data_IF_439322722495
#
_entry.id   IF_439322722495
#
_cell.length_a   1.000
_cell.length_b   1.000
_cell.length_c   1.000
_cell.angle_alpha   90.00
_cell.angle_beta   90.00
_cell.angle_gamma   90.00
#
_symmetry.space_group_name_H-M   'P 1'
#
loop_
_entity.id
_entity.type
_entity.pdbx_description
1 polymer ?
#
# COMPACT_ATOMS: atom_id res chain seq x y z
N UNK A 1 12.46 -5.03 -22.28
CA UNK A 1 13.02 -3.62 -22.60
C UNK A 1 14.50 -4.25 -23.36
N UNK A 2 15.27 -4.10 -24.36
CA UNK A 2 16.68 -4.31 -24.30
C UNK A 2 17.54 -3.52 -23.94
N UNK A 3 18.99 -3.94 -23.31
CA UNK A 3 19.91 -2.79 -23.12
C UNK A 3 20.05 -1.70 -24.19
N UNK A 4 20.74 -1.77 -25.36
CA UNK A 4 20.55 -0.87 -26.56
C UNK A 4 19.22 0.23 -26.22
N UNK A 5 17.79 -0.45 -26.01
CA UNK A 5 17.25 0.82 -26.11
C UNK A 5 17.25 1.55 -24.52
N UNK A 6 18.05 1.07 -23.24
CA UNK A 6 17.71 1.83 -22.17
C UNK A 6 18.92 2.90 -22.20
N UNK A 7 19.78 2.65 -23.30
CA UNK A 7 21.08 3.74 -23.80
C UNK A 7 20.27 4.66 -24.37
N UNK A 8 19.07 4.50 -25.26
CA UNK A 8 18.42 5.88 -25.97
C UNK A 8 17.83 6.44 -25.13
N UNK A 9 17.30 5.88 -23.80
CA UNK A 9 16.94 7.11 -22.99
C UNK A 9 17.10 8.54 -22.92
N UNK A 10 15.97 9.40 -23.76
CA UNK A 10 16.57 11.15 -23.30
C UNK A 10 17.63 11.31 -22.53
N UNK A 11 17.22 11.21 -21.08
CA UNK A 11 17.98 11.90 -19.88
C UNK A 11 19.19 10.27 -19.74
N UNK A 12 19.11 9.16 -20.15
CA UNK A 12 20.40 8.43 -19.74
C UNK A 12 21.57 8.79 -19.86
N UNK A 13 22.02 9.59 -20.66
CA UNK A 13 23.35 10.17 -21.09
C UNK A 13 24.00 11.93 -20.02
N UNK A 14 23.05 11.79 -19.90
CA UNK A 14 23.01 12.84 -18.61
C UNK A 14 23.22 12.56 -17.20
N UNK A 15 22.53 11.41 -17.05
CA UNK A 15 22.61 10.85 -15.66
C UNK A 15 24.15 10.52 -15.74
N UNK A 16 24.36 9.00 -16.74
CA UNK A 16 25.30 8.69 -16.91
C UNK A 16 27.17 10.03 -16.53
N UNK A 17 26.97 10.71 -17.22
CA UNK A 17 27.96 12.11 -16.99
C UNK A 17 28.05 12.58 -15.23
N UNK A 18 26.75 12.40 -14.96
CA UNK A 18 26.79 12.84 -13.09
C UNK A 18 27.63 12.02 -13.01
N UNK A 19 27.08 10.89 -13.00
CA UNK A 19 27.94 9.41 -12.36
C UNK A 19 29.43 9.27 -12.04
N UNK A 20 29.91 9.90 -13.78
CA UNK A 20 31.03 10.26 -14.15
C UNK A 20 31.74 11.12 -13.53
N UNK A 21 31.70 11.98 -13.18
CA UNK A 21 31.58 13.49 -12.78
C UNK A 21 32.48 12.59 -11.46
N UNK A 22 31.70 11.90 -10.67
CA UNK A 22 32.38 11.30 -9.24
C UNK A 22 33.26 10.73 -9.50
N UNK A 23 33.97 10.24 -10.36
CA UNK A 23 35.20 9.71 -10.50
C UNK A 23 35.03 8.34 -11.28
N UNK A 24 33.59 7.76 -11.30
CA UNK A 24 33.70 6.93 -12.15
C UNK A 24 33.43 6.51 -13.54
N UNK A 25 34.30 6.04 -14.18
CA UNK A 25 34.62 5.94 -15.23
C UNK A 25 33.35 5.81 -16.30
N UNK A 26 33.62 6.90 -17.74
CA UNK A 26 32.27 7.11 -17.84
C UNK A 26 31.38 5.31 -18.31
N UNK A 27 32.56 4.34 -19.05
CA UNK A 27 32.20 3.14 -19.43
C UNK A 27 31.48 2.44 -18.45
N UNK A 28 31.89 2.30 -17.21
CA UNK A 28 31.81 1.86 -16.13
C UNK A 28 30.04 2.42 -15.54
N UNK A 29 30.07 3.96 -15.60
CA UNK A 29 28.86 4.63 -14.81
C UNK A 29 27.81 4.20 -16.05
N UNK A 30 27.84 4.21 -17.61
CA UNK A 30 26.65 3.46 -18.41
C UNK A 30 26.48 2.07 -18.00
N UNK A 31 27.42 1.50 -17.36
CA UNK A 31 27.24 -0.59 -16.98
C UNK A 31 26.43 -0.04 -15.99
N UNK A 32 26.68 0.47 -14.75
CA UNK A 32 25.92 0.65 -13.70
C UNK A 32 24.56 0.91 -13.99
N UNK A 33 24.07 2.06 -14.50
CA UNK A 33 23.01 2.30 -14.83
C UNK A 33 22.44 1.55 -15.48
N UNK A 34 22.55 0.69 -16.50
CA UNK A 34 21.87 -0.48 -17.22
C UNK A 34 21.91 -1.66 -16.40
N UNK A 35 22.51 -2.18 -15.46
CA UNK A 35 22.53 -3.11 -15.11
C UNK A 35 21.29 -3.03 -13.93
N UNK A 36 21.26 -1.95 -13.09
CA UNK A 36 20.81 -1.09 -12.04
C UNK A 36 18.83 -1.31 -12.38
N UNK A 37 18.57 -1.03 -13.48
CA UNK A 37 17.27 -0.29 -14.24
C UNK A 37 17.11 -2.19 -14.27
N UNK A 38 17.86 -3.23 -15.13
CA UNK A 38 17.53 -4.23 -15.21
C UNK A 38 16.97 -5.10 -14.32
N UNK A 39 18.06 -4.87 -13.12
CA UNK A 39 18.19 -5.97 -12.12
C UNK A 39 16.27 -4.99 -11.14
N UNK A 40 16.32 -3.66 -11.49
CA UNK A 40 15.03 -3.30 -11.45
C UNK A 40 13.55 -4.17 -11.86
N UNK A 41 13.66 -4.15 -13.01
CA UNK A 41 12.98 -4.63 -14.02
C UNK A 41 12.60 -6.34 -13.61
N UNK A 42 13.79 -6.89 -13.92
CA UNK A 42 13.36 -8.15 -13.15
C UNK A 42 12.95 -8.39 -11.94
N UNK A 43 13.30 -7.61 -10.48
CA UNK A 43 12.28 -8.14 -9.31
C UNK A 43 10.67 -7.51 -9.72
N UNK A 44 10.46 -7.03 -10.58
CA UNK A 44 8.72 -6.35 -10.02
C UNK A 44 8.37 -6.46 -11.67
N UNK A 45 8.77 -8.02 -12.40
CA UNK A 45 8.33 -7.95 -13.71
C UNK A 45 6.74 -7.90 -14.04
N UNK A 46 5.79 -7.68 -13.58
CA UNK A 46 4.61 -6.89 -13.39
C UNK A 46 4.47 -5.88 -13.63
N UNK A 47 5.03 -4.73 -13.32
CA UNK A 47 4.83 -3.69 -13.36
C UNK A 47 5.36 -2.75 -14.14
N UNK A 48 6.35 -3.73 -15.36
CA UNK A 48 7.01 -3.47 -16.62
C UNK A 48 7.97 -1.92 -16.36
N UNK A 49 8.93 -1.76 -15.29
CA UNK A 49 9.39 -0.51 -14.68
C UNK A 49 9.83 0.51 -16.34
N UNK A 50 10.51 -0.29 -17.24
CA UNK A 50 11.36 0.47 -18.25
C UNK A 50 10.66 1.46 -19.05
N UNK A 51 9.18 0.75 -19.20
CA UNK A 51 8.16 1.74 -20.12
C UNK A 51 7.54 3.19 -19.12
N UNK A 52 7.99 3.17 -18.12
CA UNK A 52 7.51 4.54 -16.82
C UNK A 52 8.55 5.17 -17.16
N UNK A 53 8.45 6.68 -17.22
CA UNK A 53 10.12 7.29 -18.19
C UNK A 53 10.21 7.95 -16.51
N UNK A 54 9.04 7.89 -16.04
CA UNK A 54 9.06 9.17 -14.56
C UNK A 54 10.01 8.08 -13.35
N UNK A 55 9.70 6.53 -13.59
CA UNK A 55 9.94 5.41 -12.70
C UNK A 55 11.59 5.17 -13.26
N UNK A 56 12.17 5.45 -14.46
CA UNK A 56 13.47 4.95 -14.54
C UNK A 56 14.52 6.20 -14.62
N UNK A 57 13.71 7.60 -14.29
CA UNK A 57 15.10 8.96 -14.25
C UNK A 57 15.27 9.06 -12.72
N UNK A 58 13.67 8.54 -11.89
CA UNK A 58 14.28 8.54 -10.21
C UNK A 58 15.12 7.46 -10.37
N UNK A 59 15.11 6.44 -10.22
CA UNK A 59 16.05 5.05 -10.41
C UNK A 59 17.47 5.96 -10.48
N UNK A 60 17.82 6.11 -12.31
CA UNK A 60 18.65 6.77 -12.21
C UNK A 60 18.84 7.80 -11.63
N UNK A 61 18.22 8.61 -11.00
CA UNK A 61 19.00 9.79 -10.00
C UNK A 61 19.65 9.21 -8.67
N UNK A 62 18.30 8.16 -8.08
CA UNK A 62 19.10 7.78 -7.10
C UNK A 62 20.16 6.96 -6.69
N UNK A 63 20.83 6.53 -8.44
CA UNK A 63 22.19 5.78 -8.52
C UNK A 63 23.05 6.52 -8.36
N UNK A 64 22.85 8.16 -8.95
CA UNK A 64 24.03 8.91 -8.68
C UNK A 64 24.10 9.98 -7.58
N UNK A 65 23.00 9.62 -6.83
CA UNK A 65 23.00 10.00 -5.27
C UNK A 65 23.63 9.61 -4.29
N UNK A 66 23.31 7.86 -4.40
CA UNK A 66 23.71 7.23 -3.53
C UNK A 66 25.30 7.10 -4.22
N UNK A 67 25.64 7.20 -4.97
CA UNK A 67 27.05 7.35 -5.04
C UNK A 67 28.06 8.85 -5.37
N UNK A 68 27.37 9.72 -4.84
CA UNK A 68 27.91 10.89 -4.55
C UNK A 68 27.66 10.69 -3.11
N UNK A 69 27.22 10.04 -2.09
CA UNK A 69 26.76 10.29 -0.77
C UNK A 69 28.20 8.71 -0.60
N UNK A 70 29.08 8.94 0.61
CA UNK A 70 29.87 7.96 1.29
C UNK A 70 28.97 6.83 2.03
N UNK A 71 28.03 6.10 1.75
CA UNK A 71 27.22 5.12 2.53
C UNK A 71 27.37 4.95 4.11
N UNK A 72 28.33 5.92 4.78
CA UNK A 72 28.58 5.57 6.03
C UNK A 72 27.89 6.74 7.01
N UNK A 73 26.95 7.29 6.68
CA UNK A 73 26.24 7.84 7.89
C UNK A 73 24.81 7.92 7.65
N UNK A 74 24.22 7.43 7.02
CA UNK A 74 22.87 6.96 7.04
C UNK A 74 22.64 6.44 8.32
N UNK A 75 21.42 6.37 9.29
CA UNK A 75 21.70 5.63 10.68
C UNK A 75 20.04 5.59 10.52
N UNK A 76 20.10 4.67 11.78
CA UNK A 76 18.32 4.14 12.15
C UNK A 76 17.84 5.82 12.86
N UNK A 77 18.73 6.89 13.74
CA UNK A 77 18.24 8.03 13.98
C UNK A 77 17.60 8.84 12.79
N UNK A 78 18.08 8.88 11.32
CA UNK A 78 17.67 9.67 10.28
C UNK A 78 16.20 9.28 9.95
N UNK A 79 16.29 8.02 9.88
CA UNK A 79 15.21 7.62 9.22
C UNK A 79 13.73 8.08 10.06
N UNK A 80 14.05 8.17 11.40
CA UNK A 80 13.14 8.21 13.03
C UNK A 80 12.94 9.73 12.33
N UNK A 81 14.05 10.29 12.46
CA UNK A 81 13.83 12.45 12.17
C UNK A 81 12.95 12.73 11.14
N UNK A 82 13.05 11.67 10.06
CA UNK A 82 11.81 12.18 8.71
C UNK A 82 10.52 11.35 9.21
N UNK A 83 10.72 10.39 9.84
CA UNK A 83 9.13 10.16 10.55
C UNK A 83 8.45 11.20 10.93
N UNK A 84 8.93 11.96 11.98
CA UNK A 84 8.96 12.97 12.78
C UNK A 84 8.57 14.56 12.62
N UNK A 85 9.48 14.61 11.54
CA UNK A 85 9.08 15.61 10.54
C UNK A 85 8.01 15.55 10.07
N UNK A 86 7.76 14.56 9.40
CA UNK A 86 6.38 13.82 8.24
C UNK A 86 5.27 14.05 9.38
N UNK A 87 5.12 13.75 10.63
CA UNK A 87 3.69 13.63 11.49
C UNK A 87 3.55 15.31 11.83
N UNK A 88 4.57 15.91 11.85
CA UNK A 88 4.49 17.56 11.82
C UNK A 88 4.34 18.40 10.70
N UNK A 89 4.20 17.76 9.44
CA UNK A 89 3.60 18.12 8.49
C UNK A 89 2.40 19.10 8.37
N UNK A 90 2.40 19.91 8.02
CA UNK A 90 0.20 20.43 8.37
C UNK A 90 0.07 20.22 6.88
N UNK A 91 0.71 20.52 5.38
CA UNK A 91 0.08 20.41 4.30
C UNK A 91 0.96 19.42 3.56
N UNK A 92 -0.31 18.52 2.25
CA UNK A 92 0.38 17.58 1.59
C UNK A 92 1.76 17.85 1.02
N UNK A 93 1.77 19.61 0.11
CA UNK A 93 3.44 20.65 -0.48
C UNK A 93 4.29 20.07 0.79
N UNK A 94 4.00 20.01 2.18
CA UNK A 94 5.65 19.56 3.14
C UNK A 94 5.42 18.41 3.75
N UNK A 95 4.22 17.55 2.88
CA UNK A 95 4.74 16.03 3.47
C UNK A 95 5.34 15.29 2.34
N UNK A 96 5.00 15.99 0.97
CA UNK A 96 5.93 14.91 -0.14
C UNK A 96 7.34 14.76 -0.05
N UNK A 97 8.31 15.86 -0.15
CA UNK A 97 9.59 15.61 0.47
C UNK A 97 9.85 14.67 0.93
N UNK A 98 9.35 15.28 2.38
CA UNK A 98 9.48 13.89 3.40
C UNK A 98 9.74 12.49 3.20
N UNK A 99 8.23 12.32 2.87
CA UNK A 99 8.28 11.15 2.35
C UNK A 99 8.86 10.31 1.19
N UNK A 100 9.57 11.35 0.11
CA UNK A 100 10.67 10.98 -0.58
C UNK A 100 12.12 10.63 0.39
N UNK A 101 12.55 11.18 1.24
CA UNK A 101 13.51 11.55 2.18
C UNK A 101 13.53 9.90 2.71
N UNK A 102 11.87 9.98 3.52
CA UNK A 102 12.02 8.70 4.33
C UNK A 102 12.23 7.52 3.15
N UNK A 103 11.48 7.51 2.22
CA UNK A 103 11.43 6.12 1.44
C UNK A 103 13.29 5.98 0.81
N UNK A 104 14.32 7.38 0.25
CA UNK A 104 15.08 7.28 0.54
C UNK A 104 16.36 6.93 1.47
N UNK A 105 15.99 7.49 2.86
CA UNK A 105 16.98 7.31 3.67
C UNK A 105 16.58 6.07 4.52
N UNK A 106 15.39 4.97 3.85
CA UNK A 106 14.65 3.87 4.40
C UNK A 106 15.89 2.84 3.49
N UNK A 107 15.80 2.93 2.11
CA UNK A 107 16.42 2.47 1.28
C UNK A 107 17.93 1.86 1.44
N UNK A 108 18.73 3.23 1.98
CA UNK A 108 20.04 3.24 1.67
C UNK A 108 20.69 2.41 3.42
N UNK A 109 19.32 2.74 4.58
CA UNK A 109 19.74 1.96 5.75
C UNK A 109 19.51 0.52 5.34
N UNK A 110 18.10 -0.16 4.89
CA UNK A 110 17.89 -1.33 4.61
C UNK A 110 19.77 -1.90 3.56
N UNK A 111 19.75 -1.16 2.76
CA UNK A 111 21.21 -1.32 2.00
C UNK A 111 22.48 -1.43 2.54
N UNK A 112 22.30 -0.63 3.45
CA UNK A 112 23.88 -0.49 4.59
C UNK A 112 23.84 -1.75 5.57
N UNK A 113 22.80 -2.09 5.76
CA UNK A 113 22.60 -3.57 6.88
C UNK A 113 22.36 -4.63 6.01
N UNK A 114 22.28 -4.70 4.88
CA UNK A 114 22.51 -5.78 4.09
C UNK A 114 20.95 -6.23 4.22
N UNK A 115 19.80 -5.58 4.55
CA UNK A 115 18.20 -6.94 4.75
C UNK A 115 17.57 -6.05 4.41
N UNK A 116 15.96 -6.67 3.43
CA UNK A 116 15.30 -5.91 3.03
C UNK A 116 14.06 -5.94 4.35
N UNK A 117 14.48 -6.82 5.39
CA UNK A 117 13.55 -7.18 6.78
C UNK A 117 13.84 -5.54 7.80
N UNK A 118 12.89 -4.91 7.61
CA UNK A 118 12.96 -3.92 8.74
C UNK A 118 12.99 -4.16 9.87
N UNK A 119 12.57 -5.15 10.52
CA UNK A 119 12.77 -5.48 12.22
C UNK A 119 14.62 -5.98 12.45
N UNK A 120 14.70 -5.66 11.54
CA UNK A 120 16.51 -6.19 12.28
C UNK A 120 17.07 -4.14 12.16
N UNK A 121 16.22 -3.68 11.57
CA UNK A 121 16.95 -2.26 11.82
C UNK A 121 16.87 -1.58 13.28
N UNK A 122 15.73 -2.45 13.73
CA UNK A 122 16.00 -1.55 15.29
C UNK A 122 15.77 -2.70 16.29
N UNK A 123 16.06 -2.35 17.86
CA UNK A 123 15.66 -3.48 18.69
C UNK A 123 14.70 -3.17 19.42
N UNK A 124 13.96 -2.05 19.54
CA UNK A 124 12.66 -1.70 19.51
C UNK A 124 11.39 -1.77 19.07
N UNK A 125 10.12 -2.24 19.58
CA UNK A 125 9.46 -2.56 18.71
C UNK A 125 8.62 -1.44 18.50
N UNK A 126 8.94 -0.02 19.56
CA UNK A 126 8.18 1.29 19.37
C UNK A 126 8.54 1.78 17.88
N UNK A 127 10.02 1.79 17.34
CA UNK A 127 10.36 2.35 16.25
C UNK A 127 10.19 0.88 14.80
N UNK A 128 9.95 0.13 15.08
CA UNK A 128 9.54 -1.31 14.10
C UNK A 128 8.25 -0.85 13.70
N UNK A 129 7.29 0.07 14.88
CA UNK A 129 5.81 -0.26 14.55
C UNK A 129 5.48 1.47 13.66
N UNK A 130 6.55 1.96 14.36
CA UNK A 130 6.32 3.57 13.53
C UNK A 130 6.57 3.73 12.01
N UNK A 131 7.57 2.63 11.66
CA UNK A 131 8.76 2.60 10.35
C UNK A 131 7.10 1.58 9.50
N UNK A 132 6.83 0.22 10.10
CA UNK A 132 5.75 -0.32 9.68
C UNK A 132 4.52 -0.01 9.47
N UNK A 133 3.47 1.17 10.13
CA UNK A 133 2.63 2.07 10.44
C UNK A 133 2.81 2.92 9.57
N UNK A 134 3.74 3.82 9.07
CA UNK A 134 4.25 4.94 7.68
C UNK A 134 3.87 3.70 6.42
N UNK A 135 5.02 2.74 6.22
CA UNK A 135 4.68 1.89 5.35
C UNK A 135 3.73 1.58 4.71
N UNK A 136 2.50 0.52 5.69
CA UNK A 136 1.54 0.56 5.83
C UNK A 136 0.10 1.76 4.77
N UNK A 137 0.64 2.67 5.12
CA UNK A 137 -0.15 4.12 4.78
C UNK A 137 0.22 5.09 3.66
N UNK A 138 1.61 4.59 3.41
CA UNK A 138 1.88 5.12 1.78
C UNK A 138 1.59 5.28 1.09
N UNK A 139 1.24 3.89 0.33
CA UNK A 139 0.33 3.73 -1.23
C UNK A 139 -0.64 4.82 -0.57
N UNK A 140 -1.61 4.70 0.41
CA UNK A 140 -3.03 5.75 0.22
C UNK A 140 -2.04 7.20 -0.01
N UNK A 141 -1.35 7.43 0.26
CA UNK A 141 -0.43 8.81 0.49
C UNK A 141 -0.29 9.23 -0.62
N UNK A 142 0.71 8.68 -1.53
CA UNK A 142 0.90 8.39 -2.75
C UNK A 142 0.08 8.78 -3.94
N UNK A 143 -0.80 7.75 -3.50
CA UNK A 143 -1.99 7.70 -4.56
C UNK A 143 -2.67 9.13 -4.90
N UNK A 144 -2.99 9.72 -3.53
CA UNK A 144 -3.33 11.33 -3.57
C UNK A 144 -2.70 11.96 -3.82
N UNK A 145 -1.71 12.46 -3.42
CA UNK A 145 -0.46 12.90 -4.23
C UNK A 145 0.01 12.36 -5.62
N UNK A 146 -1.13 12.02 -6.73
CA UNK A 146 -0.87 11.21 -7.94
C UNK A 146 -0.20 12.31 -8.97
N UNK A 147 -0.03 13.63 -8.28
CA UNK A 147 0.23 14.53 -9.81
C UNK A 147 1.53 14.63 -9.01
N UNK A 148 2.20 14.45 -8.11
CA UNK A 148 3.70 14.43 -7.38
C UNK A 148 4.28 12.99 -8.63
N UNK A 149 5.89 13.55 -9.23
CA UNK A 149 6.25 13.15 -10.38
C UNK A 149 6.49 11.78 -9.78
N UNK A 150 6.94 11.45 -8.88
CA UNK A 150 7.59 10.42 -8.27
C UNK A 150 6.81 9.64 -7.50
N UNK A 151 5.30 9.84 -7.55
CA UNK A 151 4.81 8.65 -6.42
C UNK A 151 4.89 7.55 -7.33
N UNK A 152 4.85 6.96 -8.53
CA UNK A 152 4.95 5.72 -8.69
C UNK A 152 5.92 4.95 -8.59
N UNK A 153 7.77 5.92 -8.78
CA UNK A 153 8.97 5.87 -8.04
C UNK A 153 9.19 5.24 -7.12
N UNK A 154 8.45 6.09 -6.03
CA UNK A 154 8.77 5.81 -4.51
C UNK A 154 7.81 4.75 -4.09
N UNK A 155 6.43 4.15 -4.79
CA UNK A 155 6.16 2.88 -4.53
C UNK A 155 7.48 1.42 -5.18
N UNK A 156 7.62 1.86 -6.28
CA UNK A 156 8.78 0.79 -6.62
C UNK A 156 9.85 0.71 -5.63
N UNK A 157 10.20 2.22 -5.30
CA UNK A 157 11.29 2.07 -4.40
C UNK A 157 11.52 0.97 -2.98
N UNK A 158 9.96 1.13 -2.78
CA UNK A 158 10.01 0.31 -1.63
C UNK A 158 9.83 -1.35 -1.64
N UNK A 159 8.80 -1.51 -2.97
CA UNK A 159 8.82 -2.86 -3.25
C UNK A 159 10.05 -4.21 -3.59
N UNK A 160 10.80 -2.74 -4.40
CA UNK A 160 12.75 -3.32 -4.30
C UNK A 160 13.11 -3.96 -2.78
N UNK A 161 13.16 -3.06 -2.18
CA UNK A 161 13.71 -2.57 -1.05
C UNK A 161 13.41 -2.78 0.43
N UNK A 162 12.29 -3.88 0.61
CA UNK A 162 11.79 -4.18 1.93
C UNK A 162 10.46 -5.69 1.31
N UNK A 163 10.97 -6.15 2.83
CA UNK A 163 9.93 -7.40 2.43
C UNK A 163 8.88 -7.24 3.14
N UNK A 164 8.10 -6.77 2.18
CA UNK A 164 6.52 -6.29 3.08
C UNK A 164 5.66 -7.43 3.10
N UNK A 165 4.56 -7.79 4.14
CA UNK A 165 3.58 -8.52 3.65
C UNK A 165 2.54 -8.54 2.76
N UNK A 166 1.95 -9.63 2.31
CA UNK A 166 1.32 -9.60 0.92
C UNK A 166 0.38 -8.59 1.26
N UNK A 167 -0.57 -8.37 2.30
CA UNK A 167 -2.09 -6.83 1.83
C UNK A 167 -1.20 -5.54 1.81
N UNK A 168 0.03 -5.25 2.38
CA UNK A 168 0.91 -4.42 1.65
C UNK A 168 1.61 -4.34 0.35
N UNK A 169 2.13 -5.38 0.36
CA UNK A 169 2.67 -5.48 -0.98
C UNK A 169 1.52 -5.17 -2.25
N UNK A 170 0.31 -6.32 -2.35
CA UNK A 170 -0.72 -5.94 -3.25
C UNK A 170 -1.14 -4.61 -3.16
N UNK A 171 -1.20 -3.92 -2.16
CA UNK A 171 -1.61 -2.31 -1.97
C UNK A 171 -0.93 -1.32 -2.94
N UNK A 172 0.77 -1.67 -2.89
CA UNK A 172 1.37 -0.88 -3.32
C UNK A 172 1.38 -1.17 -4.95
N UNK A 173 1.14 -2.32 -5.05
CA UNK A 173 1.23 -2.15 -6.61
C UNK A 173 0.08 -2.38 -7.33
N UNK A 174 -1.91 -2.19 -6.64
CA UNK A 174 -2.78 -1.68 -6.87
C UNK A 174 -2.87 0.04 -6.76
N UNK A 175 -1.50 0.72 -6.15
CA UNK A 175 -1.74 1.55 -5.90
C UNK A 175 -0.28 2.02 -7.17
N UNK A 176 0.72 1.39 -7.92
CA UNK A 176 0.64 2.38 -9.03
C UNK A 176 0.32 1.68 -10.02
N UNK A 177 -0.94 1.10 -9.69
CA UNK A 177 -1.78 0.78 -11.41
C UNK A 177 -2.55 1.75 -11.18
N UNK A 178 -3.17 2.27 -10.21
CA UNK A 178 -4.14 3.08 -10.01
C UNK A 178 -3.67 4.34 -10.50
N UNK A 179 -2.88 4.68 -10.52
CA UNK A 179 -1.71 6.69 -10.46
C UNK A 179 -2.39 6.75 -12.22
N UNK A 180 -1.59 5.48 -12.77
CA UNK A 180 -2.29 5.35 -14.47
C UNK A 180 -3.45 5.89 -14.58
N UNK A 181 -4.53 5.71 -14.23
CA UNK A 181 -6.35 5.73 -14.09
C UNK A 181 -6.17 7.34 -13.54
N UNK A 182 -5.67 7.60 -12.42
CA UNK A 182 -5.62 9.07 -11.87
C UNK A 182 -4.88 10.37 -13.34
N UNK A 183 -4.01 9.51 -13.79
CA UNK A 183 -3.49 10.72 -15.60
C UNK A 183 -4.02 10.32 -16.09
N UNK A 184 -5.08 9.52 -16.82
CA UNK A 184 -6.06 9.15 -17.43
C UNK A 184 -5.50 8.96 -18.58
N UNK A 185 -4.53 7.99 -18.26
CA UNK A 185 -3.42 6.67 -18.88
C UNK A 185 -4.63 5.62 -18.88
N UNK A 186 -5.90 5.30 -19.39
CA UNK A 186 -6.33 3.88 -19.30
C UNK A 186 -5.05 2.40 -20.10
N UNK A 187 -5.00 2.86 -20.89
CA UNK A 187 -3.79 2.01 -21.77
C UNK A 187 -3.34 1.52 -20.97
N UNK A 188 -2.60 2.10 -20.22
CA UNK A 188 -1.48 1.82 -19.07
C UNK A 188 -2.19 1.07 -17.69
N UNK A 189 -3.01 1.42 -17.09
CA UNK A 189 -3.62 1.01 -16.44
C UNK A 189 -4.38 -0.70 -16.71
N UNK A 190 -5.06 -0.54 -17.53
CA UNK A 190 -5.73 -2.34 -17.75
C UNK A 190 -4.05 -3.05 -18.27
N UNK A 191 -3.56 -2.47 -18.70
CA UNK A 191 -2.16 -3.06 -19.03
C UNK A 191 -1.68 -3.79 -17.68
N UNK A 192 -1.41 -2.69 -16.76
CA UNK A 192 -0.69 -2.93 -15.55
C UNK A 192 -1.31 -4.20 -14.89
N UNK A 193 -2.91 -3.55 -14.95
CA UNK A 193 -3.54 -4.58 -14.05
C UNK A 193 -3.59 -6.31 -14.50
N UNK A 194 -3.63 -6.53 -16.09
CA UNK A 194 -3.81 -7.27 -16.73
C UNK A 194 -2.22 -8.12 -16.64
N UNK A 195 -0.91 -7.59 -16.11
CA UNK A 195 0.34 -8.22 -16.17
C UNK A 195 0.20 -8.38 -14.33
N UNK A 196 -0.23 -7.38 -13.50
CA UNK A 196 -0.44 -8.10 -12.06
C UNK A 196 -1.19 -9.12 -11.89
N UNK A 197 -2.81 -9.70 -12.39
CA UNK A 197 -3.09 -10.47 -12.09
C UNK A 197 -2.77 -12.12 -12.94
N UNK A 198 -2.15 -11.70 -13.94
CA UNK A 198 -1.63 -12.88 -14.33
C UNK A 198 -0.31 -12.94 -13.68
N UNK A 199 0.29 -12.10 -13.08
CA UNK A 199 1.39 -12.64 -11.93
C UNK A 199 1.06 -13.30 -10.50
N UNK A 200 -0.04 -13.03 -10.17
CA UNK A 200 -0.86 -12.84 -9.48
C UNK A 200 -2.19 -13.19 -8.93
N UNK A 201 -2.74 -14.26 -9.86
CA UNK A 201 -4.33 -14.64 -10.33
C UNK A 201 -5.27 -14.77 -9.20
N UNK A 202 -4.50 -15.19 -7.49
CA UNK A 202 -5.21 -15.86 -6.74
C UNK A 202 -5.27 -14.56 -5.58
N UNK A 203 -4.90 -13.41 -5.57
CA UNK A 203 -4.65 -12.44 -4.73
C UNK A 203 -6.22 -11.53 -5.34
N UNK A 204 -6.68 -11.75 -3.87
CA UNK A 204 -7.82 -10.91 -3.73
C UNK A 204 -8.17 -9.31 -4.19
N UNK A 205 -7.22 -9.01 -3.07
CA UNK A 205 -6.67 -7.54 -3.52
C UNK A 205 -6.40 -6.41 -4.64
N UNK A 206 -5.62 -7.36 -5.66
CA UNK A 206 -5.56 -7.18 -7.21
C UNK A 206 -6.49 -7.25 -7.72
N UNK A 207 -7.78 -8.13 -7.68
CA UNK A 207 -8.54 -8.51 -8.26
C UNK A 207 -9.76 -7.57 -8.10
N UNK A 208 -9.83 -6.96 -6.77
CA UNK A 208 -10.78 -6.01 -6.38
C UNK A 208 -10.28 -4.60 -6.82
N UNK A 209 -9.05 -4.44 -6.68
CA UNK A 209 -8.63 -3.21 -7.47
C UNK A 209 -9.08 -2.94 -8.83
N UNK A 210 -9.09 -4.16 -9.59
CA UNK A 210 -9.10 -4.32 -11.08
C UNK A 210 -10.44 -4.15 -11.02
N UNK A 211 -11.77 -4.62 -10.33
CA UNK A 211 -12.75 -4.72 -10.27
C UNK A 211 -13.05 -3.00 -9.91
N UNK A 212 -12.75 -2.20 -9.16
CA UNK A 212 -13.20 -0.97 -9.13
C UNK A 212 -12.85 -0.04 -10.27
N UNK A 213 -11.80 -0.17 -10.75
CA UNK A 213 -11.43 0.92 -11.73
C UNK A 213 -12.94 -0.15 -13.34
N UNK A 214 -13.17 -1.18 -13.92
CA UNK A 214 -13.96 -1.68 -14.58
C UNK A 214 -15.54 -1.08 -13.95
N UNK A 215 -15.91 -1.18 -12.88
CA UNK A 215 -17.08 -0.70 -12.01
C UNK A 215 -17.34 0.66 -11.96
N UNK A 216 -16.43 1.58 -11.80
CA UNK A 216 -15.66 3.17 -12.25
C UNK A 216 -16.69 3.58 -13.93
N UNK A 217 -15.79 2.70 -14.72
CA UNK A 217 -15.82 2.76 -15.75
C UNK A 217 -17.33 1.95 -16.64
N UNK A 218 -18.42 1.26 -15.80
CA UNK A 218 -19.44 0.72 -16.00
C UNK A 218 -19.36 -0.47 -16.99
N UNK A 219 -17.99 -0.99 -16.63
CA UNK A 219 -17.86 -1.94 -17.33
C UNK A 219 -18.51 -3.29 -17.34
N UNK A 220 -19.37 -3.71 -16.91
CA UNK A 220 -20.44 -4.77 -16.08
C UNK A 220 -20.24 -5.93 -16.26
N UNK A 221 -19.57 -6.12 -17.74
CA UNK A 221 -19.20 -7.76 -18.20
C UNK A 221 -18.25 -8.17 -18.11
N UNK A 222 -16.74 -7.04 -18.17
CA UNK A 222 -15.92 -7.60 -16.95
C UNK A 222 -15.78 -7.39 -15.52
N UNK A 223 -16.81 -6.65 -15.22
CA UNK A 223 -17.34 -6.51 -13.27
C UNK A 223 -17.63 -8.12 -13.06
N UNK A 224 -18.15 -8.32 -13.92
CA UNK A 224 -19.37 -10.02 -13.69
C UNK A 224 -17.95 -11.25 -13.69
N UNK A 225 -16.83 -10.71 -14.77
CA UNK A 225 -15.98 -12.00 -14.29
C UNK A 225 -15.00 -11.86 -13.61
N UNK A 226 -14.47 -10.80 -12.96
CA UNK A 226 -13.40 -10.67 -11.40
C UNK A 226 -14.72 -10.51 -9.96
N UNK A 227 -15.70 -10.18 -9.96
CA UNK A 227 -16.54 -10.79 -8.91
C UNK A 227 -16.95 -12.20 -9.16
N UNK A 228 -17.19 -13.38 -9.96
CA UNK A 228 -17.14 -14.36 -9.91
C UNK A 228 -15.64 -15.40 -10.06
N UNK A 229 -14.61 -14.35 -10.34
CA UNK A 229 -13.12 -15.28 -10.11
C UNK A 229 -12.69 -14.65 -8.52
N UNK A 230 -12.96 -13.31 -7.71
CA UNK A 230 -12.81 -13.24 -7.03
C UNK A 230 -13.71 -13.91 -5.70
N UNK A 231 -14.93 -14.00 -5.41
CA UNK A 231 -15.61 -15.31 -4.90
C UNK A 231 -15.07 -16.33 -4.83
N UNK A 232 -14.51 -16.90 -5.57
CA UNK A 232 -14.19 -18.33 -5.68
C UNK A 232 -13.29 -18.72 -4.85
N UNK A 233 -12.43 -17.31 -4.91
CA UNK A 233 -11.15 -17.29 -4.17
C UNK A 233 -11.86 -17.69 -2.35
N UNK A 234 -12.84 -17.55 -2.06
CA UNK A 234 -13.07 -17.56 -0.84
C UNK A 234 -12.36 -16.66 0.18
N UNK A 235 -11.95 -15.50 0.05
CA UNK A 235 -11.19 -14.43 1.10
C UNK A 235 -12.15 -14.16 1.91
N UNK A 236 -12.21 -14.04 3.00
CA UNK A 236 -13.30 -13.85 4.00
C UNK A 236 -13.60 -12.37 4.21
N UNK A 237 -12.33 -11.61 4.61
CA UNK A 237 -12.27 -10.10 3.78
C UNK A 237 -12.53 -9.61 2.67
N UNK A 238 -12.13 -9.97 1.64
CA UNK A 238 -12.49 -9.32 0.09
C UNK A 238 -14.09 -9.53 -0.27
N UNK A 239 -14.66 -10.93 0.29
CA UNK A 239 -15.63 -11.53 -0.47
C UNK A 239 -17.09 -10.44 -0.19
N UNK A 240 -17.05 -9.99 0.84
CA UNK A 240 -18.21 -8.70 1.19
C UNK A 240 -17.81 -7.93 0.65
N UNK A 241 -16.45 -7.13 -0.06
CA UNK A 241 -16.59 -5.96 -0.73
C UNK A 241 -16.48 -6.39 -2.57
N UNK A 242 -16.50 -7.87 -2.42
CA UNK A 242 -16.75 -8.08 -3.84
C UNK A 242 -18.68 -8.29 -4.53
N UNK A 243 -19.17 -8.32 -3.00
CA UNK A 243 -21.01 -8.37 -3.36
C UNK A 243 -21.35 -7.15 -2.95
N UNK A 244 -20.44 -6.13 -2.17
CA UNK A 244 -21.13 -4.87 -2.41
C UNK A 244 -21.06 -4.30 -3.85
N UNK A 245 -19.68 -4.15 -5.01
CA UNK A 245 -20.21 -3.93 -5.89
C UNK A 245 -21.16 -4.51 -6.80
N UNK A 246 -21.33 -6.00 -6.26
CA UNK A 246 -22.06 -6.82 -7.27
C UNK A 246 -23.80 -6.33 -7.10
N UNK A 247 -24.02 -5.64 -5.53
CA UNK A 247 -25.10 -5.28 -5.31
C UNK A 247 -25.59 -3.88 -5.83
N UNK A 248 -24.75 -3.06 -6.13
CA UNK A 248 -24.44 -1.43 -6.48
C UNK A 248 -24.49 -1.55 -7.99
N UNK A 249 -24.09 -2.89 -8.85
CA UNK A 249 -24.19 -2.81 -10.03
C UNK A 249 -25.66 -3.57 -10.20
N UNK A 250 -26.37 -4.27 -9.63
CA UNK A 250 -27.71 -4.92 -9.63
C UNK A 250 -28.63 -3.55 -9.47
N UNK A 251 -28.18 -2.57 -8.36
CA UNK A 251 -28.96 -1.23 -7.98
C UNK A 251 -29.16 -0.52 -9.71
N UNK A 252 -27.90 -0.57 -9.91
CA UNK A 252 -27.61 0.52 -11.07
C UNK A 252 -28.60 -0.09 -12.45
N UNK A 253 -28.34 -0.90 -12.37
CA UNK A 253 -29.33 -2.33 -13.46
C UNK A 253 -30.38 -2.57 -13.97
N UNK A 254 -30.79 -2.54 -12.37
CA UNK A 254 -32.35 -3.19 -12.22
C UNK A 254 -32.42 -4.69 -12.05
N UNK A 255 -31.38 -5.05 -12.85
CA UNK A 255 -30.67 -7.09 -12.62
C UNK A 255 -30.09 -7.17 -11.49
N UNK A 256 -31.18 -8.47 -10.48
CA UNK A 256 -30.15 -8.82 -9.36
C UNK A 256 -30.33 -9.85 -9.28
N UNK A 257 -29.82 -10.72 -10.83
CA UNK A 257 -30.23 -12.17 -10.61
C UNK A 257 -28.70 -12.72 -10.13
N UNK A 258 -27.76 -12.25 -10.71
CA UNK A 258 -26.39 -12.39 -10.63
C UNK A 258 -25.90 -12.14 -9.00
N UNK A 259 -26.19 -10.95 -8.42
CA UNK A 259 -26.05 -10.58 -6.83
C UNK A 259 -26.87 -11.42 -6.32
N UNK A 260 -28.23 -12.23 -6.41
CA UNK A 260 -28.94 -12.93 -5.64
C UNK A 260 -28.23 -14.48 -5.19
N UNK A 261 -27.89 -14.93 -6.30
CA UNK A 261 -27.17 -16.34 -6.64
C UNK A 261 -25.71 -16.74 -5.63
N UNK A 262 -25.09 -15.36 -6.37
CA UNK A 262 -23.60 -14.96 -5.17
C UNK A 262 -23.65 -14.41 -4.16
N UNK A 263 -25.14 -13.89 -3.55
CA UNK A 263 -25.34 -13.76 -1.92
C UNK A 263 -25.50 -15.20 -1.38
N UNK A 264 -26.42 -15.50 -2.38
CA UNK A 264 -27.09 -16.99 -1.50
C UNK A 264 -25.44 -18.20 -1.14
N UNK A 265 -24.34 -18.10 -2.46
CA UNK A 265 -23.62 -18.95 -2.34
C UNK A 265 -22.33 -18.67 -1.61
N UNK A 266 -22.19 -17.56 -1.36
CA UNK A 266 -20.92 -17.02 -0.92
C UNK A 266 -21.33 -15.99 0.28
N UNK A 267 -22.21 -15.15 0.07
CA UNK A 267 -22.43 -14.53 1.02
C UNK A 267 -22.21 -14.99 2.76
N UNK A 268 -22.02 -14.17 3.65
CA UNK A 268 -21.69 -14.89 4.83
C UNK A 268 -22.95 -15.40 5.75
N UNK A 269 -23.23 -16.43 6.01
CA UNK A 269 -24.54 -17.19 6.37
C UNK A 269 -24.28 -16.10 7.52
N UNK A 270 -25.52 -15.49 8.08
CA UNK A 270 -25.98 -14.84 8.95
C UNK A 270 -26.17 -15.48 10.05
N UNK A 271 -25.03 -16.38 10.89
CA UNK A 271 -24.75 -16.86 11.90
C UNK A 271 -25.70 -16.15 13.71
N UNK A 272 -25.23 -14.80 13.05
CA UNK A 272 -26.12 -13.81 14.17
C UNK A 272 -27.94 -14.02 14.11
N UNK A 273 -28.51 -14.54 12.67
CA UNK A 273 -29.90 -14.19 12.59
C UNK A 273 -30.27 -16.36 13.65
N UNK A 274 -29.38 -16.14 13.38
CA UNK A 274 -29.74 -17.94 14.40
C UNK A 274 -29.86 -18.20 15.71
N UNK A 275 -28.45 -17.00 16.14
CA UNK A 275 -28.87 -16.97 17.78
C UNK A 275 -29.89 -15.96 18.29
N UNK A 276 -30.28 -15.44 17.20
CA UNK A 276 -31.76 -14.45 18.07
C UNK A 276 -32.94 -15.35 18.53
N UNK A 277 -32.80 -16.71 18.74
CA UNK A 277 -33.71 -17.73 19.30
C UNK A 277 -33.15 -18.99 20.45
N UNK A 278 -31.54 -18.47 20.82
CA UNK A 278 -31.00 -19.52 22.10
C UNK A 278 -30.75 -17.99 23.20
N UNK A 279 -31.40 -17.90 23.78
CA UNK A 279 -31.07 -17.18 24.90
C UNK A 279 -30.17 -17.52 25.67
N UNK A 280 -29.22 -17.08 25.30
CA UNK A 280 -27.81 -17.25 26.79
C UNK A 280 -27.03 -15.67 26.10
N UNK A 281 -27.15 -14.97 26.92
CA UNK A 281 -26.57 -13.54 27.01
C UNK A 281 -25.09 -13.28 27.61
N UNK A 282 -24.30 -13.70 26.39
CA UNK A 282 -23.06 -13.65 26.57
C UNK A 282 -22.75 -11.89 26.56
N UNK A 283 -22.62 -11.92 28.29
CA UNK A 283 -21.44 -10.37 28.86
C UNK A 283 -20.06 -10.65 28.18
N UNK A 284 -20.51 -8.84 27.41
CA UNK A 284 -19.14 -8.53 27.03
C UNK A 284 -18.52 -7.95 28.50
N UNK A 285 -17.24 -8.83 28.82
CA UNK A 285 -16.65 -8.30 29.90
C UNK A 285 -15.99 -7.18 29.61
N UNK A 286 -16.18 -6.06 30.52
CA UNK A 286 -14.80 -4.97 30.40
C UNK A 286 -13.50 -5.43 31.01
N UNK A 287 -12.60 -4.91 30.24
CA UNK A 287 -10.98 -5.50 30.56
C UNK A 287 -10.82 -4.82 32.46
N UNK A 288 -11.48 -3.82 32.48
CA UNK A 288 -11.40 -4.05 34.00
C UNK A 288 -12.77 -3.91 34.80
N UNK A 289 -12.90 -3.51 35.89
CA UNK A 289 -14.15 -3.03 36.61
C UNK A 289 -14.61 -1.60 36.33
N UNK A 290 -15.91 -1.58 36.07
CA UNK A 290 -16.23 -0.52 35.70
C UNK A 290 -16.12 0.86 36.45
N UNK A 291 -15.64 0.84 37.75
CA UNK A 291 -15.22 1.86 38.58
C UNK A 291 -14.04 2.46 38.00
N UNK A 292 -13.19 1.47 37.44
CA UNK A 292 -11.98 2.04 36.70
C UNK A 292 -12.20 2.89 35.08
N UNK A 293 -13.70 3.75 34.90
CA UNK A 293 -14.06 3.83 33.79
C UNK A 293 -14.79 5.38 34.36
N UNK A 294 -15.11 5.37 35.67
CA UNK A 294 -16.35 6.66 36.05
C UNK A 294 -15.65 8.00 35.73
N UNK A 295 -14.33 8.03 35.54
CA UNK A 295 -13.62 9.63 35.40
C UNK A 295 -13.48 9.62 34.50
N UNK A 296 -13.34 8.77 33.06
CA UNK A 296 -12.69 8.09 31.80
C UNK A 296 -13.25 9.51 30.94
N UNK A 297 -12.13 10.36 30.26
CA UNK A 297 -12.82 11.63 28.97
C UNK A 297 -12.62 11.12 27.86
N UNK A 298 -13.25 11.60 27.27
CA UNK A 298 -13.79 10.91 26.04
C UNK A 298 -12.55 11.42 25.08
N UNK A 299 -11.47 11.91 25.12
CA UNK A 299 -10.63 12.59 24.31
C UNK A 299 -9.30 11.79 25.23
N UNK A 300 -9.55 11.34 25.89
CA UNK A 300 -7.93 11.21 27.16
C UNK A 300 -8.07 9.49 26.66
N UNK A 301 -6.59 8.94 26.95
CA UNK A 301 -6.07 7.54 26.86
C UNK A 301 -7.52 6.95 27.54
N UNK A 302 -7.42 5.90 27.40
CA UNK A 302 -8.69 4.73 28.01
C UNK A 302 -8.35 4.12 29.01
N UNK A 303 -8.19 3.75 30.34
CA UNK A 303 -8.01 3.22 31.58
C UNK A 303 -7.64 1.61 31.50
N UNK A 304 -8.37 0.75 29.95
CA UNK A 304 -7.97 -0.01 29.85
C UNK A 304 -6.59 -0.74 29.49
N UNK A 305 -5.37 0.63 29.13
CA UNK A 305 -4.05 0.57 28.58
C UNK A 305 -3.76 0.38 27.15
N UNK A 306 -4.84 0.32 26.29
CA UNK A 306 -4.80 0.48 25.35
C UNK A 306 -4.41 1.27 24.75
N UNK A 307 -3.96 2.29 24.93
CA UNK A 307 -3.18 3.41 24.11
C UNK A 307 -4.56 4.09 23.17
N UNK A 308 -5.66 3.93 23.27
CA UNK A 308 -6.42 4.53 22.25
C UNK A 308 -7.35 5.36 22.77
N UNK A 309 -8.00 6.86 22.60
CA UNK A 309 -9.09 7.90 22.95
C UNK A 309 -10.40 6.61 23.56
N UNK A 310 -10.42 6.94 24.49
CA UNK A 310 -11.89 6.25 25.27
C UNK A 310 -12.88 6.29 24.76
N UNK A 311 -13.34 7.34 23.71
CA UNK A 311 -14.59 7.19 22.93
C UNK A 311 -14.73 6.15 22.02
N UNK A 312 -12.92 5.72 21.73
CA UNK A 312 -12.47 4.93 20.33
C UNK A 312 -12.02 3.49 20.69
N UNK A 313 -12.67 3.55 22.33
CA UNK A 313 -12.49 2.27 22.99
C UNK A 313 -13.20 1.53 23.72
N UNK A 314 -13.04 1.78 25.32
CA UNK A 314 -13.95 1.12 26.04
C UNK A 314 -15.29 1.49 26.04
N UNK A 315 -15.55 2.50 25.80
CA UNK A 315 -16.33 3.49 25.85
C UNK A 315 -17.72 3.18 24.71
N UNK A 316 -16.98 2.62 23.70
CA UNK A 316 -18.90 1.52 22.98
C UNK A 316 -19.23 0.12 23.68
N UNK A 317 -18.12 -0.32 24.16
CA UNK A 317 -18.73 -1.41 25.26
C UNK A 317 -19.38 -0.78 26.40
N UNK A 318 -19.21 0.19 26.79
CA UNK A 318 -19.98 0.71 27.89
C UNK A 318 -21.65 1.27 27.62
N UNK A 319 -21.55 1.67 26.47
CA UNK A 319 -22.80 2.16 25.96
C UNK A 319 -23.90 1.24 25.26
N UNK A 320 -23.06 -0.19 25.10
CA UNK A 320 -23.70 -1.09 24.65
C UNK A 320 -24.61 -1.66 25.67
N UNK A 321 -23.99 -2.29 26.86
CA UNK A 321 -24.00 -2.48 28.39
C UNK A 321 -25.38 -1.42 28.93
N UNK A 322 -25.01 0.15 29.01
CA UNK A 322 -26.57 0.56 29.26
C UNK A 322 -27.72 0.15 28.57
N UNK A 323 -27.26 0.66 27.16
CA UNK A 323 -28.90 0.36 26.08
C UNK A 323 -29.39 -1.10 26.61
N UNK A 324 -28.45 -2.40 27.18
CA UNK A 324 -29.01 -3.36 27.26
C UNK A 324 -29.81 -3.58 28.55
N UNK A 325 -29.92 -2.66 29.41
CA UNK A 325 -31.21 -2.31 30.41
C UNK A 325 -30.48 -3.79 32.04
N UNK A 326 -29.13 -4.02 32.01
CA UNK A 326 -28.76 -4.50 33.44
C UNK A 326 -28.76 -3.36 34.39
#
# INVERSE_FOLDING_TARGET
MKEESIRELSCFQQYATKLSEQGIGMKAAEACIVKELLEADKQLPELELLTNSSVVEFIMMNIVKDAAHEEKDITLSRVMETIEELASANTEEEALPLMTEFVNNLRRLLKKKRTRDIRKLTTTDKNYYEIENLLNELDMHLMNASSYPWSQALLVDVLRSVDLDSITKGNYERAYADIYEMHENQEACDACYNRLIKHSPEDANILYGWLTQLWQRRDYDACYDMITRGLQLQDSFFQEMFLDIARDIAEQTGDDSAYVQWKKQYGKRDTNKQNLTDTRVNKVQLPLDTSAYTDAKPNKPCPCGSGKKFKACCNKILDKTEAQGV
#
